data_IF_095038270573
#
_entry.id   IF_095038270573
#
_cell.length_a   1.000
_cell.length_b   1.000
_cell.length_c   1.000
_cell.angle_alpha   90.00
_cell.angle_beta   90.00
_cell.angle_gamma   90.00
#
_symmetry.space_group_name_H-M   'P 1'
#
loop_
_entity.id
_entity.type
_entity.pdbx_description
1 polymer ?
#
# COMPACT_ATOMS: atom_id res chain seq x y z
N UNK A 1 0.78 10.82 -24.59
CA UNK A 1 2.09 11.47 -23.65
C UNK A 1 2.69 10.62 -22.98
N UNK A 2 3.91 9.95 -23.36
CA UNK A 2 4.15 8.90 -22.53
C UNK A 2 4.31 9.58 -20.86
N UNK A 3 4.29 8.49 -20.13
CA UNK A 3 4.82 9.09 -18.82
C UNK A 3 6.01 9.16 -18.37
N UNK A 4 6.18 10.60 -18.00
CA UNK A 4 7.18 11.58 -17.44
C UNK A 4 8.31 10.06 -17.07
N UNK A 5 9.44 9.94 -17.56
CA UNK A 5 10.25 8.93 -17.69
C UNK A 5 11.48 9.28 -16.35
N UNK A 6 10.83 9.32 -14.81
CA UNK A 6 11.07 9.76 -13.29
C UNK A 6 12.18 8.07 -13.33
N UNK A 7 13.65 8.71 -13.46
CA UNK A 7 14.74 7.58 -12.82
C UNK A 7 14.51 7.49 -11.53
N UNK A 8 13.42 6.30 -11.01
CA UNK A 8 13.42 5.95 -9.40
C UNK A 8 15.01 5.78 -8.92
N UNK A 9 15.32 7.00 -7.78
CA UNK A 9 16.58 7.11 -7.68
C UNK A 9 16.84 5.06 -7.07
N UNK A 10 17.91 4.97 -6.64
CA UNK A 10 18.45 3.80 -5.58
C UNK A 10 17.45 4.00 -4.21
N UNK A 11 17.07 2.47 -4.26
CA UNK A 11 15.96 2.36 -2.99
C UNK A 11 16.72 1.86 -2.36
N UNK A 12 17.19 2.32 -0.89
CA UNK A 12 18.10 1.64 -0.01
C UNK A 12 16.82 1.59 0.95
N UNK A 13 16.85 -0.21 1.33
CA UNK A 13 15.96 -0.35 2.60
C UNK A 13 17.04 -1.00 4.01
N UNK A 14 16.36 -0.30 4.85
CA UNK A 14 16.94 -0.41 6.12
C UNK A 14 15.92 -0.86 7.37
N UNK A 15 16.48 -1.72 8.22
CA UNK A 15 15.38 -2.75 9.19
C UNK A 15 15.72 -1.56 10.51
N UNK A 16 14.34 -1.32 11.40
CA UNK A 16 14.71 -0.52 11.97
C UNK A 16 13.49 -0.83 13.31
N UNK A 17 14.26 -1.37 14.43
CA UNK A 17 13.53 -2.12 15.34
C UNK A 17 12.75 -0.77 16.50
N UNK A 18 12.71 0.16 15.91
CA UNK A 18 11.87 1.32 16.83
C UNK A 18 10.48 1.74 16.06
N UNK A 19 10.09 0.81 14.81
CA UNK A 19 9.11 0.88 14.35
C UNK A 19 8.05 -0.67 15.04
N UNK A 20 6.85 0.13 14.81
CA UNK A 20 6.33 -0.95 15.15
C UNK A 20 5.95 -2.31 14.24
N UNK A 21 6.07 -3.63 14.64
CA UNK A 21 5.97 -4.85 14.00
C UNK A 21 4.89 -4.73 12.47
N UNK A 22 5.50 -5.02 11.38
CA UNK A 22 4.66 -4.80 10.09
C UNK A 22 4.39 -3.29 10.01
N UNK A 23 4.98 -2.48 10.41
CA UNK A 23 5.18 -0.86 9.88
C UNK A 23 6.54 -0.69 9.00
N UNK A 24 6.29 0.35 7.82
CA UNK A 24 7.13 0.48 7.35
C UNK A 24 7.07 2.24 7.23
N UNK A 25 8.34 2.92 7.25
CA UNK A 25 8.10 4.34 6.64
C UNK A 25 9.00 4.59 5.54
N UNK A 26 8.75 5.22 4.50
CA UNK A 26 8.92 6.12 3.24
C UNK A 26 9.71 7.28 3.85
N UNK A 27 11.09 7.70 3.40
CA UNK A 27 11.58 8.84 3.89
C UNK A 27 12.57 9.16 2.37
N UNK A 28 12.59 10.54 1.82
CA UNK A 28 13.38 11.20 1.23
C UNK A 28 13.82 12.27 1.76
N UNK A 29 15.33 12.22 1.53
CA UNK A 29 16.22 13.38 2.14
C UNK A 29 16.46 12.79 3.89
N UNK A 30 16.03 11.67 4.63
CA UNK A 30 16.31 11.48 5.83
C UNK A 30 14.92 12.46 6.18
N UNK A 31 13.88 12.58 5.34
CA UNK A 31 12.30 13.27 6.60
C UNK A 31 11.18 12.01 5.64
N UNK A 32 10.73 11.56 6.66
CA UNK A 32 9.76 10.82 6.85
C UNK A 32 8.28 11.33 5.48
N UNK A 33 8.40 11.10 4.84
CA UNK A 33 7.06 11.43 3.72
C UNK A 33 5.98 10.74 3.51
N UNK A 34 6.14 9.52 4.06
CA UNK A 34 4.75 8.50 4.19
C UNK A 34 5.14 7.36 4.90
N UNK A 35 4.19 6.74 5.60
CA UNK A 35 4.08 5.26 6.61
C UNK A 35 2.74 4.49 6.12
N UNK A 36 3.07 3.48 6.32
CA UNK A 36 2.11 2.44 5.93
C UNK A 36 2.47 0.84 7.00
N UNK A 37 1.18 0.18 6.97
CA UNK A 37 1.25 -0.63 7.40
C UNK A 37 0.74 -2.24 6.55
N UNK A 38 1.73 -3.43 6.77
CA UNK A 38 1.30 -4.17 5.66
C UNK A 38 1.08 -5.48 6.72
N UNK A 39 0.38 -6.48 6.14
CA UNK A 39 -0.06 -7.84 7.00
C UNK A 39 1.10 -9.08 6.20
N UNK A 40 2.05 -9.30 6.24
CA UNK A 40 2.49 -10.02 4.80
C UNK A 40 2.31 -11.58 4.78
N UNK A 41 0.97 -11.84 5.72
CA UNK A 41 1.06 -13.16 5.52
C UNK A 41 -1.15 -12.81 4.80
N UNK A 42 -1.25 -11.92 4.56
CA UNK A 42 -2.43 -11.82 4.12
C UNK A 42 -3.01 -11.41 3.09
N UNK A 43 -3.92 -11.23 2.46
CA UNK A 43 -4.37 -9.81 1.57
C UNK A 43 -5.00 -8.99 1.49
N UNK A 44 -4.61 -7.69 0.86
CA UNK A 44 -5.76 -6.51 0.74
C UNK A 44 -6.79 -6.37 0.25
N UNK A 45 -8.12 -6.45 0.52
CA UNK A 45 -9.27 -6.42 0.04
C UNK A 45 -9.74 -5.20 -0.39
N UNK A 46 -9.91 -4.35 -1.13
CA UNK A 46 -10.76 -3.25 -1.44
C UNK A 46 -11.94 -3.22 -1.82
N UNK A 47 -13.04 -2.78 -1.28
CA UNK A 47 -14.38 -2.21 -2.51
C UNK A 47 -14.01 -1.43 -3.16
N UNK A 48 -14.41 -1.82 -4.68
CA UNK A 48 -14.39 -0.82 -5.33
C UNK A 48 -15.86 0.08 -5.85
N UNK A 49 -16.73 -0.33 -4.64
CA UNK A 49 -18.10 0.24 -5.12
C UNK A 49 -19.31 -0.88 -5.43
N UNK A 50 -18.28 -2.06 -5.36
CA UNK A 50 -19.26 -3.66 -6.23
C UNK A 50 -19.34 -4.58 -5.32
N UNK A 51 -18.97 -4.27 -4.18
CA UNK A 51 -19.15 -5.62 -3.39
C UNK A 51 -20.53 -5.63 -2.89
N UNK A 52 -21.13 -6.97 -3.08
CA UNK A 52 -22.15 -7.30 -2.66
C UNK A 52 -22.53 -8.58 -1.59
N UNK A 53 -21.21 -8.41 -0.87
CA UNK A 53 -21.31 -9.22 0.58
C UNK A 53 -20.17 -8.62 1.32
N UNK A 54 -20.07 -8.54 2.40
CA UNK A 54 -18.80 -8.08 3.40
C UNK A 54 -18.43 -9.58 3.57
N UNK A 55 -17.15 -10.09 3.58
CA UNK A 55 -16.10 -10.99 3.95
C UNK A 55 -15.60 -10.25 5.43
N UNK A 56 -15.19 -11.24 6.68
CA UNK A 56 -14.64 -10.98 7.14
C UNK A 56 -12.88 -10.37 7.20
N UNK A 57 -12.69 -9.26 7.75
CA UNK A 57 -11.25 -9.29 7.92
C UNK A 57 -10.53 -7.81 9.33
N UNK A 58 -9.53 -8.02 9.42
CA UNK A 58 -8.74 -6.48 9.78
C UNK A 58 -8.83 -5.26 9.05
N UNK A 59 -9.90 -4.32 9.90
CA UNK A 59 -9.56 -3.52 8.98
C UNK A 59 -8.63 -2.10 9.00
N UNK A 60 -8.64 -2.09 7.74
CA UNK A 60 -7.46 -1.32 7.66
C UNK A 60 -7.65 0.13 6.21
N UNK A 61 -6.73 1.20 6.12
CA UNK A 61 -7.21 1.88 5.13
C UNK A 61 -6.06 1.42 4.27
N UNK A 62 -6.27 1.53 2.76
CA UNK A 62 -5.18 1.39 1.78
C UNK A 62 -4.52 2.52 1.78
N UNK A 63 -3.16 2.73 1.38
CA UNK A 63 -1.75 3.72 1.96
C UNK A 63 -2.11 4.74 0.70
N UNK A 64 -2.40 4.76 -0.45
CA UNK A 64 -2.02 5.77 -1.75
C UNK A 64 -3.51 6.52 -1.20
N UNK A 65 -4.38 6.21 -1.57
CA UNK A 65 -5.82 6.93 -1.87
C UNK A 65 -6.79 6.98 -0.37
N UNK A 66 -6.21 6.22 0.42
CA UNK A 66 -6.70 6.49 1.93
C UNK A 66 -8.30 5.61 1.78
N UNK A 67 -8.35 4.65 0.99
CA UNK A 67 -9.63 4.12 1.13
C UNK A 67 -9.84 2.81 1.65
N UNK A 68 -11.28 2.29 2.52
CA UNK A 68 -11.46 1.69 3.50
C UNK A 68 -10.95 0.04 2.65
N UNK A 69 -10.14 -0.44 3.42
CA UNK A 69 -10.16 -2.09 2.84
C UNK A 69 -10.10 -2.83 4.20
N UNK A 70 -9.82 -3.53 3.92
CA UNK A 70 -9.76 -5.45 4.86
C UNK A 70 -8.32 -5.80 4.35
N UNK A 71 -7.62 -6.16 5.55
CA UNK A 71 -6.44 -7.31 5.59
C UNK A 71 -7.15 -8.74 5.50
N UNK A 72 -7.03 -9.56 4.99
CA UNK A 72 -8.07 -11.10 4.58
C UNK A 72 -7.45 -12.27 4.58
N UNK A 73 -7.54 -13.30 5.52
CA UNK A 73 -6.89 -14.21 5.58
C UNK A 73 -6.55 -14.91 3.83
N UNK A 74 -5.79 -15.76 3.32
CA UNK A 74 -5.56 -16.20 2.00
C UNK A 74 -6.58 -17.13 2.13
N UNK A 75 -7.53 -17.91 3.26
CA UNK A 75 -8.42 -18.93 2.97
C UNK A 75 -10.12 -17.86 2.58
N UNK A 76 -9.59 -16.58 2.40
CA UNK A 76 -10.78 -15.94 2.28
C UNK A 76 -10.73 -15.31 0.95
N UNK A 77 -9.61 -14.92 0.29
CA UNK A 77 -9.28 -14.21 -1.12
C UNK A 77 -10.48 -14.71 -1.95
N UNK A 78 -10.89 -15.93 -2.22
CA UNK A 78 -11.31 -16.64 -3.70
C UNK A 78 -12.59 -16.03 -3.16
N UNK A 79 -13.22 -16.13 -1.88
CA UNK A 79 -14.37 -15.29 -1.48
C UNK A 79 -14.81 -14.01 -1.54
N UNK A 80 -13.50 -13.39 -1.52
CA UNK A 80 -13.32 -11.90 -1.41
C UNK A 80 -13.81 -11.48 -2.96
N UNK A 81 -12.75 -12.18 -3.76
CA UNK A 81 -13.27 -12.05 -5.23
C UNK A 81 -14.28 -12.00 -5.60
N UNK A 82 -14.94 -13.13 -5.21
CA UNK A 82 -16.19 -13.88 -5.58
C UNK A 82 -17.88 -12.58 -5.01
N UNK A 83 -17.57 -11.70 -4.11
CA UNK A 83 -18.60 -11.08 -3.98
C UNK A 83 -17.89 -9.38 -4.28
N UNK A 84 -16.53 -9.37 -5.27
CA UNK A 84 -16.25 -8.29 -5.78
C UNK A 84 -15.47 -7.15 -5.18
N UNK A 85 -14.84 -7.72 -4.13
CA UNK A 85 -13.52 -7.31 -3.79
C UNK A 85 -12.34 -6.87 -4.94
N UNK A 86 -11.25 -6.17 -4.94
CA UNK A 86 -10.30 -6.41 -5.59
C UNK A 86 -8.95 -6.81 -4.63
N UNK A 87 -8.37 -7.82 -4.79
CA UNK A 87 -7.71 -8.38 -3.83
C UNK A 87 -6.16 -8.15 -4.12
N UNK A 88 -5.12 -7.99 -3.50
CA UNK A 88 -4.16 -6.95 -3.53
C UNK A 88 -2.54 -7.87 -2.40
N UNK A 89 -2.18 -8.40 -2.85
CA UNK A 89 -1.02 -8.93 -2.10
C UNK A 89 -0.16 -7.89 -1.18
N UNK A 90 0.23 -8.62 0.07
CA UNK A 90 1.03 -6.73 0.44
C UNK A 90 2.40 -6.07 -0.26
N UNK A 91 2.97 -7.10 -1.11
CA UNK A 91 4.13 -6.33 -1.91
C UNK A 91 3.67 -5.68 -2.97
N UNK A 92 2.66 -6.07 -3.98
CA UNK A 92 1.87 -5.23 -4.39
C UNK A 92 1.61 -3.66 -3.87
N UNK A 93 1.15 -3.77 -2.65
CA UNK A 93 0.71 -2.36 -1.99
C UNK A 93 1.75 -1.65 -1.52
N UNK A 94 2.98 -2.39 -1.22
CA UNK A 94 4.23 -1.72 -0.82
C UNK A 94 4.87 -1.05 -2.08
N UNK A 95 4.53 -1.63 -3.31
CA UNK A 95 5.24 -0.93 -4.23
C UNK A 95 4.38 0.26 -4.91
N UNK A 96 3.01 0.34 -4.98
CA UNK A 96 2.29 0.93 -5.35
C UNK A 96 2.85 1.97 -4.59
N UNK A 97 2.02 2.42 -3.27
CA UNK A 97 2.58 3.02 -2.52
C UNK A 97 4.03 3.87 -2.76
N UNK A 98 5.31 3.56 -2.52
CA UNK A 98 6.02 3.81 -2.72
C UNK A 98 6.46 4.77 -4.25
N UNK A 99 5.93 3.63 -5.50
CA UNK A 99 5.81 5.01 -6.35
C UNK A 99 5.01 5.79 -6.13
N UNK A 100 3.68 5.75 -5.93
CA UNK A 100 3.04 6.86 -5.78
C UNK A 100 3.36 8.19 -4.73
N UNK A 101 4.06 7.59 -3.78
CA UNK A 101 4.85 8.40 -2.99
C UNK A 101 5.99 9.35 -3.87
N UNK A 102 6.81 8.44 -4.40
CA UNK A 102 7.75 8.96 -5.08
C UNK A 102 7.19 9.85 -6.37
N UNK A 103 6.53 9.36 -7.00
CA UNK A 103 5.47 10.69 -8.11
C UNK A 103 5.17 11.67 -7.38
N UNK A 104 4.37 11.77 -6.21
CA UNK A 104 3.69 13.45 -5.64
C UNK A 104 5.05 14.30 -5.30
N UNK A 105 6.48 13.41 -4.90
CA UNK A 105 7.68 14.42 -4.11
C UNK A 105 8.52 14.53 -5.54
N UNK A 106 8.31 13.79 -6.62
CA UNK A 106 9.05 14.32 -7.98
C UNK A 106 9.02 15.41 -8.53
N UNK A 107 7.62 16.29 -8.33
CA UNK A 107 8.16 17.33 -8.73
C UNK A 107 7.66 18.82 -7.87
N UNK A 108 8.30 18.21 -6.38
CA UNK A 108 8.10 19.05 -5.42
C UNK A 108 9.63 19.91 -5.54
N UNK A 109 9.08 21.06 -5.30
CA UNK A 109 10.82 21.86 -6.18
C UNK A 109 11.66 21.74 -4.16
N UNK A 110 12.97 21.54 -4.31
CA UNK A 110 13.84 21.81 -3.26
C UNK A 110 14.13 23.08 -2.66
N UNK A 111 12.92 23.00 -1.35
CA UNK A 111 13.45 24.34 -0.59
C UNK A 111 14.16 24.14 0.52
#
# INVERSE_FOLDING_TARGET
NPPLGIVIPLVRLRDNINLEPTTYVIKILDHIVAKGQLEPNMFLAMDAGNVQTKVEGIKTTEPVYGLPALWIAPADKEKAELNGYTVIDPESVFITHLSETLKKHADEPEE
#
